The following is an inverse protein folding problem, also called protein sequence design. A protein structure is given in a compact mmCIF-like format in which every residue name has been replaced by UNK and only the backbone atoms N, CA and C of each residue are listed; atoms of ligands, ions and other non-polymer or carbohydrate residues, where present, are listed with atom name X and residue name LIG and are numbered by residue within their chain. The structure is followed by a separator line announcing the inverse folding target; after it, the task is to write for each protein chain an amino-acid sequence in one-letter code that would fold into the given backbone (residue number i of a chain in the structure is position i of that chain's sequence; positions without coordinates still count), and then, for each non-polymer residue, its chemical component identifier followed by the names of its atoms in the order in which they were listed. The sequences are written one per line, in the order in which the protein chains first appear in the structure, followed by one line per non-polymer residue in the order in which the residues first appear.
data_IF_633602004349
#
_entry.id   IF_633602004349
#
_cell.length_a   1.000
_cell.length_b   1.000
_cell.length_c   1.000
_cell.angle_alpha   90.00
_cell.angle_beta   90.00
_cell.angle_gamma   90.00
#
_symmetry.space_group_name_H-M   'P 1'
#
loop_
_entity.id
_entity.type
_entity.pdbx_description
1 polymer ?
#
# COMPACT_ATOMS: atom_id res chain seq x y z
N UNK A 1 -15.71 -4.32 31.55
CA UNK A 1 -14.57 -4.96 30.62
C UNK A 1 -13.63 -4.10 30.03
N UNK A 2 -12.85 -4.57 29.61
CA UNK A 2 -11.50 -3.76 29.96
C UNK A 2 -10.93 -3.56 28.04
N UNK A 3 -10.48 -1.84 27.69
CA UNK A 3 -10.44 -2.10 26.69
C UNK A 3 -9.43 -3.66 25.55
N UNK A 4 -8.55 -3.56 26.43
CA UNK A 4 -7.75 -4.97 26.07
C UNK A 4 -8.35 -6.18 26.13
N UNK A 5 -9.25 -6.33 26.65
CA UNK A 5 -10.31 -8.14 26.56
C UNK A 5 -10.98 -7.62 25.33
N UNK A 6 -11.71 -6.68 24.66
CA UNK A 6 -12.46 -6.41 23.40
C UNK A 6 -11.38 -6.46 22.51
N UNK A 7 -10.27 -5.97 22.46
CA UNK A 7 -9.21 -6.12 21.17
C UNK A 7 -8.84 -7.12 21.23
N UNK A 8 -8.88 -8.24 21.86
CA UNK A 8 -8.54 -9.51 22.15
C UNK A 8 -9.03 -10.82 21.53
N UNK A 9 -10.13 -10.50 21.27
CA UNK A 9 -11.45 -11.56 20.65
C UNK A 9 -11.58 -10.85 19.32
N UNK A 10 -11.77 -11.84 18.89
CA UNK A 10 -12.43 -11.53 17.35
C UNK A 10 -13.46 -10.59 17.48
N UNK A 11 -15.23 -11.61 17.38
CA UNK A 11 -16.11 -10.80 17.20
C UNK A 11 -16.54 -9.51 18.14
N UNK A 12 -15.95 -9.24 19.45
CA UNK A 12 -16.02 -7.18 19.98
C UNK A 12 -14.99 -6.69 19.18
N UNK A 13 -13.84 -7.23 18.59
CA UNK A 13 -12.67 -6.11 17.74
C UNK A 13 -13.69 -5.64 16.49
N UNK A 14 -13.99 -6.71 15.38
CA UNK A 14 -14.96 -6.47 14.27
C UNK A 14 -15.94 -6.02 14.50
N UNK A 15 -16.43 -6.17 15.59
CA UNK A 15 -17.76 -4.88 15.87
C UNK A 15 -17.41 -4.02 15.98
N UNK A 16 -16.52 -3.24 17.15
CA UNK A 16 -15.57 -2.24 17.06
C UNK A 16 -15.32 -1.32 15.82
N UNK A 17 -14.62 -2.12 14.92
CA UNK A 17 -13.89 -1.68 13.77
C UNK A 17 -14.75 -0.92 12.85
N UNK A 18 -16.14 -2.48 12.74
CA UNK A 18 -17.03 -1.92 12.00
C UNK A 18 -18.20 -0.78 12.72
N UNK A 19 -18.46 -0.47 13.80
CA UNK A 19 -19.18 0.85 14.48
C UNK A 19 -17.86 2.15 13.78
N UNK A 20 -16.91 1.89 13.81
CA UNK A 20 -15.65 2.78 13.95
C UNK A 20 -15.99 3.68 12.47
N UNK A 21 -16.29 2.50 11.54
CA UNK A 21 -16.26 2.75 10.04
C UNK A 21 -18.08 3.48 9.14
N UNK A 22 -18.51 2.53 10.54
CA UNK A 22 -20.55 2.99 10.37
C UNK A 22 -20.09 4.18 10.96
N UNK A 23 -20.04 4.82 12.14
CA UNK A 23 -20.07 6.21 12.23
C UNK A 23 -19.76 6.92 11.61
N UNK A 24 -18.05 6.85 11.07
CA UNK A 24 -17.45 7.79 10.10
C UNK A 24 -18.12 7.85 8.73
N UNK A 25 -18.74 7.00 8.46
CA UNK A 25 -20.12 7.12 7.38
C UNK A 25 -20.46 8.18 6.95
N UNK A 26 -21.47 7.79 8.25
CA UNK A 26 -22.39 8.87 8.65
C UNK A 26 -22.39 10.59 8.88
N UNK A 27 -21.34 10.22 9.78
CA UNK A 27 -20.90 11.46 9.87
C UNK A 27 -20.17 12.01 8.64
N UNK A 28 -19.56 11.39 7.52
CA UNK A 28 -19.28 11.69 6.29
C UNK A 28 -20.18 12.43 5.43
N UNK A 29 -21.48 11.58 5.45
CA UNK A 29 -22.89 11.84 4.95
C UNK A 29 -23.02 13.38 5.32
N UNK A 30 -23.06 13.68 7.09
CA UNK A 30 -23.67 14.92 7.72
C UNK A 30 -22.38 16.35 6.99
N UNK A 31 -21.26 15.85 7.18
CA UNK A 31 -20.14 16.76 6.87
C UNK A 31 -20.10 17.08 5.34
N UNK A 32 -20.74 15.84 4.73
CA UNK A 32 -21.08 16.85 2.73
C UNK A 32 -21.75 17.42 2.79
N UNK A 33 -22.77 17.23 3.71
CA UNK A 33 -24.60 17.99 3.85
C UNK A 33 -24.15 19.56 4.23
N UNK A 34 -23.35 19.51 5.20
CA UNK A 34 -23.18 20.70 5.91
C UNK A 34 -22.06 21.98 5.64
N UNK A 35 -20.86 21.08 5.59
CA UNK A 35 -19.65 21.91 5.28
C UNK A 35 -19.17 22.31 3.78
N UNK A 36 -18.60 23.47 3.61
CA UNK A 36 -17.99 23.32 2.28
C UNK A 36 -16.88 22.37 2.24
N UNK A 37 -16.10 22.39 3.00
CA UNK A 37 -15.07 21.47 3.10
C UNK A 37 -15.85 19.87 3.17
N UNK A 38 -15.78 19.45 1.93
CA UNK A 38 -16.07 17.74 1.52
C UNK A 38 -15.45 16.40 2.48
N UNK A 39 -15.90 15.76 3.26
CA UNK A 39 -15.50 14.61 3.55
C UNK A 39 -15.28 13.95 2.52
N UNK A 40 -16.26 13.40 1.41
CA UNK A 40 -16.21 12.86 0.46
C UNK A 40 -14.92 12.96 -0.26
N UNK A 41 -14.14 12.16 -0.80
CA UNK A 41 -12.58 11.85 -1.41
C UNK A 41 -12.94 12.30 -2.87
N UNK A 42 -12.67 13.10 -4.03
CA UNK A 42 -12.61 13.79 -5.58
C UNK A 42 -12.45 12.16 -5.92
N UNK A 43 -11.62 11.70 -5.48
CA UNK A 43 -11.73 10.14 -6.75
C UNK A 43 -12.70 9.63 -6.47
N UNK A 44 -13.47 9.64 -5.39
CA UNK A 44 -15.24 8.64 -5.31
C UNK A 44 -15.90 9.36 -6.32
N UNK A 45 -15.99 10.78 -6.44
CA UNK A 45 -16.66 11.09 -7.58
C UNK A 45 -16.23 10.70 -9.18
N UNK A 46 -14.89 10.71 -9.05
CA UNK A 46 -14.22 10.18 -10.51
C UNK A 46 -14.40 8.74 -11.00
N UNK A 47 -14.79 7.81 -9.81
CA UNK A 47 -14.99 6.64 -9.69
C UNK A 47 -16.48 6.16 -9.89
N UNK A 48 -17.58 7.21 -9.34
CA UNK A 48 -18.77 6.75 -9.51
C UNK A 48 -19.18 7.46 -11.29
N UNK A 49 -18.07 8.59 -11.18
CA UNK A 49 -18.88 9.10 -12.95
C UNK A 49 -18.72 7.88 -13.64
N UNK A 50 -17.07 7.51 -13.95
CA UNK A 50 -16.59 6.01 -14.37
C UNK A 50 -17.16 5.05 -14.27
N UNK A 51 -18.31 4.74 -13.83
CA UNK A 51 -18.96 3.91 -12.93
C UNK A 51 -20.10 4.02 -13.92
N UNK A 52 -20.95 5.41 -13.25
CA UNK A 52 -22.04 5.87 -14.60
C UNK A 52 -22.11 5.68 -16.01
N UNK A 53 -20.27 5.84 -16.65
CA UNK A 53 -20.30 6.05 -18.15
C UNK A 53 -20.38 4.03 -18.29
N UNK A 54 -19.79 3.23 -17.18
CA UNK A 54 -19.80 1.94 -17.72
C UNK A 54 -21.28 1.47 -17.68
N UNK A 55 -22.48 1.73 -17.04
CA UNK A 55 -23.59 1.26 -16.49
C UNK A 55 -24.32 1.51 -17.89
N UNK A 56 -24.31 2.76 -18.81
CA UNK A 56 -24.92 2.90 -19.96
C UNK A 56 -23.92 2.57 -20.88
N UNK A 57 -23.06 1.47 -20.87
CA UNK A 57 -22.72 1.12 -22.41
C UNK A 57 -21.10 2.19 -22.49
N UNK A 58 -21.01 2.80 -22.05
CA UNK A 58 -19.79 3.48 -22.26
C UNK A 58 -18.28 3.25 -21.82
N UNK A 59 -17.17 3.77 -22.23
CA UNK A 59 -15.99 3.72 -21.71
C UNK A 59 -16.13 4.24 -20.24
N UNK A 60 -15.36 3.76 -18.68
CA UNK A 60 -14.96 4.72 -17.66
C UNK A 60 -13.70 5.87 -18.14
N UNK A 61 -13.42 6.00 -19.15
CA UNK A 61 -12.12 6.81 -19.26
C UNK A 61 -12.88 8.25 -19.88
N UNK A 62 -14.18 7.55 -20.58
CA UNK A 62 -14.91 9.06 -20.60
C UNK A 62 -15.14 10.32 -19.34
N UNK A 63 -15.34 9.54 -18.60
CA UNK A 63 -14.57 10.78 -17.25
C UNK A 63 -13.14 11.03 -17.52
N UNK A 64 -12.90 12.39 -18.02
CA UNK A 64 -11.68 13.05 -17.91
C UNK A 64 -10.58 12.53 -17.52
N UNK A 65 -10.76 12.58 -16.28
CA UNK A 65 -9.83 12.18 -15.15
C UNK A 65 -9.61 11.00 -14.41
N UNK A 66 -10.59 10.03 -14.70
CA UNK A 66 -10.70 8.76 -14.15
C UNK A 66 -8.86 7.97 -14.72
N UNK A 67 -7.98 7.48 -13.56
CA UNK A 67 -6.59 6.96 -14.09
C UNK A 67 -6.82 5.36 -13.19
N UNK A 68 -7.62 4.84 -13.60
CA UNK A 68 -7.68 3.32 -12.74
C UNK A 68 -8.12 2.27 -13.76
N UNK A 69 -8.53 0.57 -13.30
CA UNK A 69 -8.01 -0.11 -14.00
C UNK A 69 -9.81 -0.02 -14.41
N UNK A 70 -10.36 -0.49 -14.98
CA UNK A 70 -11.69 -0.35 -15.41
C UNK A 70 -12.31 -1.51 -14.60
N UNK A 71 -11.68 -2.66 -13.87
CA UNK A 71 -12.39 -3.56 -13.49
C UNK A 71 -13.04 -2.70 -11.55
N UNK A 72 -12.46 -1.81 -11.45
CA UNK A 72 -12.99 -0.71 -10.86
C UNK A 72 -14.38 0.21 -10.68
N UNK A 73 -14.08 0.57 -11.79
CA UNK A 73 -15.64 1.33 -12.37
C UNK A 73 -16.49 -0.27 -12.60
N UNK A 74 -16.60 -0.83 -13.73
CA UNK A 74 -17.75 -2.23 -13.51
C UNK A 74 -17.82 -2.46 -11.51
N UNK A 75 -16.84 -2.85 -10.74
CA UNK A 75 -17.18 -3.18 -9.47
C UNK A 75 -17.99 -2.19 -8.65
N UNK A 76 -17.84 -1.13 -9.20
CA UNK A 76 -18.71 0.19 -8.68
C UNK A 76 -20.21 0.52 -9.53
N UNK A 77 -20.63 -0.21 -10.25
CA UNK A 77 -21.65 0.25 -11.08
C UNK A 77 -23.14 0.08 -10.06
N UNK A 78 -23.15 -0.80 -9.39
CA UNK A 78 -24.45 -0.18 -7.78
C UNK A 78 -24.16 1.33 -7.71
N UNK A 79 -22.77 2.09 -7.56
CA UNK A 79 -23.25 3.63 -6.87
C UNK A 79 -23.90 4.22 -7.75
N UNK A 80 -24.34 3.82 -8.77
CA UNK A 80 -25.17 5.05 -9.47
C UNK A 80 -26.59 4.67 -9.41
N UNK A 81 -26.78 3.81 -7.95
CA UNK A 81 -28.20 3.90 -7.67
C UNK A 81 -27.62 4.15 -6.17
N UNK A 82 -27.15 3.94 -5.70
CA UNK A 82 -26.84 4.03 -4.24
C UNK A 82 -25.30 4.54 -4.03
N UNK A 83 -25.12 5.71 -3.60
CA UNK A 83 -23.78 6.33 -4.27
C UNK A 83 -22.87 5.93 -2.92
N UNK A 84 -23.53 5.41 -1.49
CA UNK A 84 -22.44 4.98 -0.66
C UNK A 84 -22.22 3.90 -0.98
N UNK A 85 -22.36 3.17 -1.77
CA UNK A 85 -22.37 1.77 -2.26
C UNK A 85 -20.30 1.36 -2.37
N UNK A 86 -20.05 2.37 -3.14
CA UNK A 86 -18.41 1.71 -3.01
C UNK A 86 -17.59 2.77 -1.41
N UNK A 87 -18.12 3.24 -0.74
CA UNK A 87 -17.50 3.34 0.30
C UNK A 87 -17.83 2.24 1.24
N UNK A 88 -18.80 1.54 0.95
CA UNK A 88 -19.15 0.80 1.88
C UNK A 88 -18.86 -0.97 1.68
N UNK A 89 -17.97 -1.18 0.38
CA UNK A 89 -17.40 -1.73 0.21
C UNK A 89 -15.74 -1.67 0.31
N UNK A 90 -15.43 -0.13 0.16
CA UNK A 90 -13.80 -0.49 0.55
C UNK A 90 -13.97 -0.32 2.53
N UNK A 91 -14.96 0.39 2.40
CA UNK A 91 -14.90 0.11 4.46
C UNK A 91 -14.71 -1.46 5.17
N UNK A 92 -15.57 -2.38 4.07
CA UNK A 92 -15.47 -3.67 4.28
C UNK A 92 -14.30 -4.36 4.17
N UNK A 93 -13.72 -3.97 2.78
CA UNK A 93 -11.96 -4.60 2.48
C UNK A 93 -11.04 -4.03 3.92
N UNK A 94 -11.24 -2.98 4.30
CA UNK A 94 -10.59 -2.79 5.28
C UNK A 94 -10.75 -4.05 6.62
N UNK A 95 -11.96 -4.46 6.76
CA UNK A 95 -12.15 -5.31 7.53
C UNK A 95 -11.63 -6.51 7.52
N UNK A 96 -11.94 -7.07 6.03
CA UNK A 96 -11.10 -8.36 5.19
C UNK A 96 -9.82 -8.39 5.90
N UNK A 97 -9.23 -7.45 5.20
CA UNK A 97 -7.80 -7.26 5.42
C UNK A 97 -7.34 -7.12 7.03
N UNK A 98 -7.78 -6.67 7.62
CA UNK A 98 -7.54 -6.86 9.50
C UNK A 98 -7.63 -8.25 9.64
N UNK A 99 -8.72 -8.91 9.44
CA UNK A 99 -8.96 -9.86 9.61
C UNK A 99 -8.05 -11.02 9.05
N UNK A 100 -7.79 -11.18 7.73
CA UNK A 100 -6.40 -11.92 6.71
C UNK A 100 -5.28 -11.31 7.86
N UNK A 101 -5.17 -10.19 7.91
CA UNK A 101 -3.56 -10.32 9.09
C UNK A 101 -3.70 -11.04 10.36
N UNK A 102 -5.09 -10.82 11.24
CA UNK A 102 -4.95 -11.82 12.24
C UNK A 102 -4.92 -13.28 12.03
N UNK A 103 -5.43 -14.02 10.88
CA UNK A 103 -4.95 -14.87 10.28
C UNK A 103 -3.46 -15.33 9.92
N UNK A 104 -2.85 -14.47 9.46
CA UNK A 104 -1.64 -14.57 9.27
C UNK A 104 -0.73 -14.58 9.87
N UNK A 105 -1.02 -14.37 11.24
CA UNK A 105 -0.27 -13.98 12.83
C UNK A 105 -0.33 -14.98 13.43
N UNK A 106 -1.84 -16.09 13.47
CA UNK A 106 -2.31 -17.00 13.75
C UNK A 106 -1.81 -18.54 13.40
N UNK A 107 -1.54 -18.78 12.00
CA UNK A 107 -1.36 -19.71 11.61
C UNK A 107 0.40 -19.70 11.58
N UNK A 108 0.92 -18.47 11.84
CA UNK A 108 2.17 -18.56 11.79
C UNK A 108 3.07 -19.12 10.11
N UNK A 109 3.89 -17.95 10.04
CA UNK A 109 4.56 -17.69 8.32
C UNK A 109 5.02 -18.85 7.85
N UNK A 110 4.72 -19.84 7.26
CA UNK A 110 5.44 -20.88 6.11
C UNK A 110 5.99 -21.81 7.25
N UNK A 111 6.42 -21.80 8.54
CA UNK A 111 7.02 -23.18 8.86
C UNK A 111 6.38 -24.03 8.87
N UNK A 112 7.96 -24.99 8.46
CA UNK A 112 7.10 -26.69 8.18
C UNK A 112 6.25 -27.21 9.48
N UNK A 113 4.90 -27.69 8.85
CA UNK A 113 4.33 -28.34 9.41
C UNK A 113 4.38 -29.74 9.88
N UNK A 114 5.52 -30.54 9.53
CA UNK A 114 6.12 -31.71 9.41
C UNK A 114 7.10 -31.72 10.59
N UNK A 115 7.43 -30.80 11.33
CA UNK A 115 8.42 -30.46 12.74
C UNK A 115 7.40 -30.40 14.25
N UNK A 116 6.22 -30.40 13.64
CA UNK A 116 5.78 -29.94 15.05
C UNK A 116 5.22 -31.18 15.97
N UNK A 117 5.67 -32.40 15.25
CA UNK A 117 5.66 -33.64 16.16
C UNK A 117 6.81 -33.93 16.85
N UNK A 118 7.69 -33.51 16.95
CA UNK A 118 9.01 -34.11 17.52
C UNK A 118 9.68 -32.75 18.44
N UNK A 119 9.05 -31.73 19.35
CA UNK A 119 9.72 -30.92 20.65
C UNK A 119 8.08 -31.14 21.67
N UNK A 120 8.40 -32.02 22.50
CA UNK A 120 8.11 -32.18 23.75
C UNK A 120 8.96 -31.76 24.80
N UNK A 121 8.97 -31.13 25.79
CA UNK A 121 9.84 -31.20 26.60
C UNK A 121 10.71 -29.86 26.75
N UNK A 122 10.44 -28.49 27.13
CA UNK A 122 11.62 -27.91 27.95
C UNK A 122 12.43 -26.91 27.51
N UNK A 123 11.18 -25.69 27.61
CA UNK A 123 12.01 -24.35 27.72
C UNK A 123 12.68 -23.13 26.45
N UNK A 124 12.25 -22.34 26.76
CA UNK A 124 12.28 -21.01 26.04
C UNK A 124 11.51 -21.50 23.95
N UNK A 125 11.01 -20.05 23.96
CA UNK A 125 10.34 -19.91 22.90
C UNK A 125 11.60 -19.40 21.43
N UNK A 126 11.66 -20.76 21.21
CA UNK A 126 12.05 -21.13 19.31
C UNK A 126 10.89 -21.39 18.61
N UNK A 127 11.60 -19.97 17.76
CA UNK A 127 10.93 -19.80 16.14
C UNK A 127 10.36 -20.93 15.47
N UNK A 128 8.97 -20.69 14.77
CA UNK A 128 8.16 -21.97 14.49
C UNK A 128 6.49 -21.69 14.28
N UNK A 129 5.67 -21.53 15.56
CA UNK A 129 4.33 -21.59 16.01
C UNK A 129 3.79 -20.36 15.23
N UNK A 130 2.37 -20.57 15.18
CA UNK A 130 1.57 -19.05 15.05
C UNK A 130 1.84 -18.72 16.44
N UNK A 131 1.22 -17.43 16.26
CA UNK A 131 0.75 -16.64 17.37
C UNK A 131 -0.51 -16.73 18.41
N UNK A 132 -0.16 -16.77 19.59
CA UNK A 132 -1.68 -16.48 20.41
C UNK A 132 -2.39 -16.37 19.57
N UNK A 133 -3.78 -16.47 18.98
CA UNK A 133 -4.73 -15.12 19.11
C UNK A 133 -5.49 -14.24 20.04
N UNK A 134 -5.29 -14.13 20.87
CA UNK A 134 -5.02 -13.00 21.28
C UNK A 134 -4.67 -12.08 21.55
N UNK A 135 -3.50 -12.70 21.17
CA UNK A 135 -2.05 -11.49 20.84
C UNK A 135 -2.02 -11.17 19.96
N UNK A 136 -2.16 -11.80 18.42
CA UNK A 136 -2.52 -11.81 17.23
C UNK A 136 -3.73 -10.63 17.15
N UNK A 137 -5.20 -10.95 17.55
CA UNK A 137 -6.21 -9.95 17.53
C UNK A 137 -5.62 -8.52 18.18
N UNK A 138 -4.74 -8.56 19.08
CA UNK A 138 -4.13 -6.78 19.74
C UNK A 138 -3.41 -6.40 18.47
N UNK A 139 -2.90 -7.13 17.74
CA UNK A 139 -1.87 -6.47 16.28
C UNK A 139 -2.59 -5.82 15.37
N UNK A 140 -3.68 -7.03 15.67
CA UNK A 140 -4.46 -6.57 14.23
C UNK A 140 -5.53 -5.70 14.57
N UNK A 141 -5.63 -5.20 15.42
CA UNK A 141 -6.15 -4.23 15.99
C UNK A 141 -5.91 -2.53 15.55
N UNK A 142 -4.18 -2.42 15.27
CA UNK A 142 -3.25 -1.63 14.98
C UNK A 142 -4.08 -1.35 13.56
N UNK A 143 -4.68 -2.40 12.81
CA UNK A 143 -5.17 -2.25 11.40
C UNK A 143 -6.38 -1.72 11.63
N UNK A 144 -7.21 -2.28 12.35
CA UNK A 144 -8.80 -2.50 12.30
C UNK A 144 -9.08 -0.99 12.88
N UNK A 145 -8.57 -0.30 13.82
CA UNK A 145 -8.93 0.70 14.80
C UNK A 145 -8.20 1.63 14.50
N UNK A 146 -7.43 1.53 13.24
CA UNK A 146 -6.70 2.82 12.78
C UNK A 146 -7.46 3.56 12.08
N UNK A 147 -7.77 4.96 12.80
CA UNK A 147 -8.53 6.29 12.47
C UNK A 147 -8.07 6.74 11.07
N UNK A 148 -7.16 6.49 10.54
CA UNK A 148 -6.43 6.79 9.26
C UNK A 148 -7.04 6.13 8.22
N UNK A 149 -6.97 4.69 8.19
CA UNK A 149 -7.44 3.53 7.81
C UNK A 149 -8.84 3.75 7.24
N UNK A 150 -9.57 3.82 8.66
CA UNK A 150 -10.96 3.59 8.54
C UNK A 150 -11.25 4.94 7.97
N UNK A 151 -10.92 6.19 8.18
CA UNK A 151 -11.23 7.88 7.26
C UNK A 151 -11.35 7.44 5.71
N UNK A 152 -9.89 7.24 5.42
CA UNK A 152 -9.61 6.62 4.12
C UNK A 152 -10.37 5.59 3.19
N UNK A 153 -10.84 4.96 3.56
CA UNK A 153 -11.80 3.73 3.19
C UNK A 153 -13.58 4.93 3.15
N UNK A 154 -14.06 5.07 4.24
CA UNK A 154 -15.17 5.90 4.36
C UNK A 154 -15.76 6.99 3.05
N UNK A 155 -13.87 7.67 3.51
CA UNK A 155 -14.06 8.64 2.61
C UNK A 155 -14.08 8.42 0.70
N UNK A 156 -13.99 6.90 0.71
CA UNK A 156 -14.20 6.50 -0.66
C UNK A 156 -12.93 6.09 -1.49
N UNK A 157 -12.29 5.76 -0.91
CA UNK A 157 -10.57 5.88 -1.53
C UNK A 157 -10.76 3.81 -1.43
N UNK A 158 -10.32 3.64 -2.75
CA UNK A 158 -10.13 2.02 -3.40
C UNK A 158 -9.17 0.92 -2.16
N UNK A 159 -7.82 2.42 -1.18
CA UNK A 159 -7.14 1.25 -1.23
C UNK A 159 -6.95 0.38 -0.22
N UNK A 160 -7.91 0.13 0.48
CA UNK A 160 -8.97 -1.02 1.09
C UNK A 160 -8.86 -1.99 0.88
N UNK A 161 -9.21 -2.11 -0.75
CA UNK A 161 -8.99 -3.40 -1.96
C UNK A 161 -7.53 -3.88 -2.17
N UNK A 162 -6.84 -3.01 -1.85
CA UNK A 162 -5.25 -3.26 -2.39
C UNK A 162 -4.58 -4.16 -0.89
N UNK A 163 -5.25 -3.85 0.07
CA UNK A 163 -4.68 -4.34 1.40
C UNK A 163 -5.40 -5.79 1.23
N UNK A 164 -6.45 -6.22 0.96
CA UNK A 164 -6.83 -7.21 1.04
C UNK A 164 -6.36 -8.17 0.16
N UNK A 165 -6.21 -7.67 -1.31
CA UNK A 165 -5.00 -8.33 -2.07
C UNK A 165 -3.77 -8.72 -1.85
N UNK A 166 -2.93 -7.76 -0.65
CA UNK A 166 -1.73 -7.90 -0.42
C UNK A 166 -1.58 -8.85 0.43
N UNK A 167 -2.80 -8.64 1.61
CA UNK A 167 -2.57 -9.39 2.98
C UNK A 167 -3.00 -11.18 2.45
N UNK A 168 -3.56 -11.20 1.56
CA UNK A 168 -4.35 -12.31 0.71
C UNK A 168 -2.90 -13.05 0.06
N UNK A 169 -2.56 -12.13 -0.27
CA UNK A 169 -1.04 -12.86 -1.38
C UNK A 169 -0.47 -13.76 -0.19
N UNK A 170 0.15 -13.04 1.13
CA UNK A 170 1.08 -13.31 1.60
C UNK A 170 0.25 -14.34 2.53
N UNK A 171 -0.70 -14.80 3.01
CA UNK A 171 -1.80 -15.82 3.22
C UNK A 171 -1.51 -17.16 2.59
N UNK A 172 -1.62 -17.19 0.94
CA UNK A 172 -1.71 -17.69 -0.29
C UNK A 172 0.22 -18.35 0.03
N UNK A 173 1.13 -17.40 0.13
CA UNK A 173 2.04 -17.46 0.24
C UNK A 173 2.51 -18.77 0.92
N UNK A 174 2.16 -18.22 2.42
CA UNK A 174 2.36 -19.03 3.41
C UNK A 174 1.67 -20.20 3.53
N UNK A 175 0.69 -20.12 2.80
CA UNK A 175 -0.04 -21.36 2.58
C UNK A 175 0.37 -22.52 2.02
N UNK A 176 1.73 -22.26 1.10
CA UNK A 176 2.31 -22.90 -0.09
C UNK A 176 1.39 -22.81 -1.19
N UNK A 177 0.38 -21.99 -1.48
CA UNK A 177 -0.54 -22.10 -2.54
C UNK A 177 -0.44 -21.31 -4.01
N UNK A 178 0.68 -21.49 -4.37
CA UNK A 178 1.33 -20.68 -5.47
C UNK A 178 0.20 -20.69 -6.39
N UNK A 179 -0.72 -21.28 -7.01
CA UNK A 179 -2.05 -20.72 -7.61
C UNK A 179 -2.90 -20.01 -7.22
N UNK A 180 -3.20 -19.67 -6.32
CA UNK A 180 -3.60 -18.53 -5.65
C UNK A 180 -2.91 -17.48 -5.49
N UNK A 181 -1.39 -17.55 -4.80
CA UNK A 181 -0.54 -16.43 -4.97
C UNK A 181 0.28 -16.00 -6.05
N UNK A 182 -0.17 -16.64 -7.28
CA UNK A 182 0.10 -16.41 -8.71
C UNK A 182 -0.92 -15.39 -9.35
N UNK A 183 -2.28 -15.50 -8.97
CA UNK A 183 -3.45 -15.01 -9.07
C UNK A 183 -3.73 -13.98 -8.42
N UNK A 184 -3.22 -13.73 -7.32
CA UNK A 184 -3.94 -12.34 -6.66
C UNK A 184 -2.13 -11.41 -7.06
N UNK A 185 -1.20 -12.01 -6.92
CA UNK A 185 -0.31 -11.02 -7.93
C UNK A 185 -0.42 -10.45 -9.12
N UNK A 186 -0.99 -11.60 -9.99
CA UNK A 186 -1.26 -10.61 -11.22
C UNK A 186 -2.52 -10.20 -11.26
N UNK A 187 -3.37 -10.20 -10.26
CA UNK A 187 -4.61 -9.43 -10.28
C UNK A 187 -4.00 -8.11 -9.37
N UNK A 188 -3.24 -7.85 -8.57
CA UNK A 188 -3.02 -7.14 -7.74
C UNK A 188 -2.40 -5.81 -8.97
N UNK A 189 -1.12 -6.45 -9.64
CA UNK A 189 -0.40 -5.56 -10.43
C UNK A 189 -1.64 -5.15 -11.24
N UNK A 190 -2.81 -6.02 -12.13
CA UNK A 190 -3.16 -5.28 -12.46
C UNK A 190 -4.39 -4.11 -12.22
N UNK A 191 -4.90 -4.47 -10.63
CA UNK A 191 -5.53 -3.44 -10.16
C UNK A 191 -4.69 -2.32 -10.31
N UNK A 192 -3.32 -2.51 -9.61
CA UNK A 192 -2.66 -0.84 -9.90
C UNK A 192 -1.24 -1.18 -9.61
N UNK A 193 -0.21 -0.84 -10.64
CA UNK A 193 0.83 -1.24 -10.99
C UNK A 193 2.04 -1.87 -9.88
N UNK A 194 2.13 -1.18 -8.44
CA UNK A 194 3.15 -0.81 -7.59
C UNK A 194 3.16 -2.53 -7.08
N UNK A 195 2.63 -3.75 -6.97
CA UNK A 195 2.40 -4.96 -5.59
C UNK A 195 3.44 -5.53 -6.82
N UNK A 196 4.14 -5.12 -8.31
CA UNK A 196 4.92 -5.68 -9.00
C UNK A 196 6.51 -6.09 -8.48
N UNK A 197 6.65 -4.87 -7.27
CA UNK A 197 7.59 -5.21 -6.85
C UNK A 197 7.51 -6.17 -5.91
N UNK A 198 6.60 -6.49 -5.15
CA UNK A 198 6.57 -7.75 -4.53
C UNK A 198 7.14 -9.52 -4.98
N UNK A 199 7.23 -9.57 -6.80
CA UNK A 199 7.71 -10.75 -6.85
C UNK A 199 8.86 -11.45 -6.69
N UNK A 200 10.08 -10.05 -6.69
CA UNK A 200 11.19 -10.16 -6.44
C UNK A 200 11.92 -10.80 -4.63
N UNK A 201 10.53 -10.32 -3.93
CA UNK A 201 10.57 -10.85 -2.71
C UNK A 201 9.97 -12.26 -2.40
N UNK A 202 8.86 -12.56 -3.02
CA UNK A 202 8.22 -13.87 -2.67
C UNK A 202 9.74 -14.74 -3.36
N UNK A 203 9.30 -14.82 -4.66
CA UNK A 203 10.54 -15.67 -5.46
C UNK A 203 12.23 -15.76 -4.51
N UNK A 204 12.51 -14.90 -4.24
CA UNK A 204 13.78 -14.67 -2.84
C UNK A 204 13.31 -15.51 -1.98
N UNK A 205 11.89 -15.55 -1.20
CA UNK A 205 11.76 -16.20 -0.15
C UNK A 205 11.81 -17.43 0.03
N UNK A 206 11.20 -18.18 -1.52
CA UNK A 206 10.81 -19.71 -2.27
C UNK A 206 12.22 -19.93 -1.85
N UNK A 207 12.88 -20.41 -0.93
CA UNK A 207 14.16 -21.06 -0.50
C UNK A 207 13.05 -23.01 -0.38
N UNK A 208 14.35 -23.44 -0.64
CA UNK A 208 13.89 -25.21 -0.42
C UNK A 208 13.42 -25.61 0.79
N UNK A 209 14.34 -24.78 2.11
CA UNK A 209 14.30 -25.00 3.62
C UNK A 209 12.79 -24.98 3.52
N UNK A 210 12.59 -23.93 2.79
CA UNK A 210 10.75 -22.81 3.08
C UNK A 210 9.60 -24.27 2.17
N UNK A 211 10.25 -24.84 1.27
CA UNK A 211 9.26 -25.30 -0.15
C UNK A 211 9.14 -26.84 0.38
N UNK A 212 10.57 -27.40 0.46
CA UNK A 212 10.54 -28.93 -0.28
C UNK A 212 11.64 -29.61 0.82
N UNK A 213 12.04 -29.10 1.61
CA UNK A 213 12.81 -29.45 2.90
C UNK A 213 14.40 -30.19 2.31
N UNK A 214 15.61 -29.68 3.16
CA UNK A 214 17.26 -29.74 3.33
C UNK A 214 17.48 -30.94 1.86
N UNK A 215 17.98 -30.26 0.84
CA UNK A 215 18.91 -30.24 0.06
C UNK A 215 20.36 -29.60 0.60
N UNK A 216 21.71 -29.63 0.93
CA UNK A 216 22.16 -28.05 1.12
C UNK A 216 22.87 -28.26 -0.40
N UNK A 217 23.16 -27.27 -0.38
CA UNK A 217 23.54 -26.45 -1.74
C UNK A 217 25.40 -26.31 -1.05
N UNK A 218 26.09 -27.16 -2.03
CA UNK A 218 27.93 -27.50 -1.92
C UNK A 218 28.27 -26.01 -1.80
N UNK A 219 28.77 -25.66 -1.11
CA UNK A 219 29.89 -24.15 -0.71
C UNK A 219 30.43 -23.63 -2.18
N UNK A 220 31.21 -24.27 -2.97
CA UNK A 220 31.51 -24.74 -4.19
C UNK A 220 31.28 -24.45 -5.55
N UNK A 221 29.72 -24.52 -5.16
CA UNK A 221 28.63 -25.29 -6.59
C UNK A 221 28.90 -23.86 -7.82
N UNK A 222 28.90 -24.32 -8.69
CA UNK A 222 29.17 -23.01 -9.53
C UNK A 222 27.69 -21.93 -9.67
N UNK A 223 27.79 -20.74 -10.41
CA UNK A 223 26.74 -20.30 -10.53
C UNK A 223 25.47 -20.54 -11.45
N UNK A 224 26.39 -21.19 -12.50
CA UNK A 224 25.50 -22.30 -13.36
C UNK A 224 24.35 -22.99 -12.47
N UNK A 225 25.06 -24.01 -11.48
CA UNK A 225 24.02 -24.82 -10.71
C UNK A 225 23.09 -24.04 -10.04
N UNK A 226 24.08 -23.36 -9.55
CA UNK A 226 22.73 -21.89 -8.54
C UNK A 226 21.75 -21.52 -8.83
N UNK A 227 22.02 -20.83 -10.04
CA UNK A 227 21.34 -20.51 -10.95
C UNK A 227 20.19 -21.65 -11.77
N UNK A 228 20.32 -22.69 -12.15
CA UNK A 228 19.68 -23.56 -12.59
C UNK A 228 18.36 -24.38 -11.26
N UNK A 229 19.26 -24.52 -10.00
CA UNK A 229 18.78 -24.91 -8.64
C UNK A 229 17.76 -23.87 -8.37
N UNK A 230 18.09 -22.41 -8.63
CA UNK A 230 17.06 -21.46 -8.54
C UNK A 230 15.62 -21.89 -9.20
N UNK A 231 15.41 -22.56 -10.23
CA UNK A 231 15.18 -22.81 -10.97
C UNK A 231 13.38 -23.88 -10.62
N UNK A 232 12.18 -23.53 -9.54
CA UNK A 232 11.65 -24.92 -8.83
C UNK A 232 10.72 -24.49 -9.54
N UNK A 233 9.63 -25.87 -9.95
CA UNK A 233 8.65 -25.79 -10.20
C UNK A 233 7.41 -25.19 -9.30
N UNK A 234 7.71 -24.52 -8.33
CA UNK A 234 6.81 -23.73 -7.32
C UNK A 234 6.88 -21.99 -7.50
N UNK A 235 8.07 -21.75 -8.02
CA UNK A 235 8.71 -20.47 -8.78
C UNK A 235 8.09 -20.20 -9.94
N UNK A 236 8.55 -21.41 -10.88
CA UNK A 236 8.05 -21.04 -12.20
C UNK A 236 6.15 -20.86 -12.10
N UNK A 237 5.35 -22.05 -11.15
CA UNK A 237 3.83 -22.11 -11.42
C UNK A 237 3.51 -20.40 -10.77
N UNK A 238 4.07 -19.83 -10.08
CA UNK A 238 3.66 -18.48 -9.13
C UNK A 238 3.89 -17.68 -10.54
N UNK A 239 5.17 -17.98 -11.28
CA UNK A 239 5.48 -16.78 -12.47
C UNK A 239 4.59 -16.73 -13.53
N UNK A 240 4.20 -17.89 -13.83
CA UNK A 240 3.13 -18.42 -15.23
C UNK A 240 1.61 -17.87 -14.69
N UNK A 241 1.49 -18.53 -13.55
CA UNK A 241 0.56 -18.04 -13.42
C UNK A 241 -0.10 -16.46 -13.11
N UNK A 242 1.15 -15.94 -12.45
CA UNK A 242 0.79 -14.75 -12.33
C UNK A 242 0.97 -13.60 -13.68
N UNK A 243 2.08 -13.93 -14.17
CA UNK A 243 1.66 -13.11 -15.77
C UNK A 243 0.33 -13.36 -16.87
N UNK A 244 -0.31 -14.72 -16.33
CA UNK A 244 -1.09 -15.58 -17.47
C UNK A 244 -2.35 -14.49 -16.72
N UNK A 245 -2.59 -14.40 -15.11
CA UNK A 245 -3.63 -13.68 -14.92
C UNK A 245 -3.21 -12.13 -14.95
N UNK A 246 -2.29 -11.48 -15.30
CA UNK A 246 -1.84 -10.03 -15.85
C UNK A 246 -1.84 -9.92 -16.49
N UNK A 247 -1.41 -10.45 -17.74
CA UNK A 247 -1.94 -10.22 -19.05
C UNK A 247 -2.93 -10.65 -19.39
N UNK A 248 -4.00 -11.85 -19.34
CA UNK A 248 -5.26 -11.71 -19.70
C UNK A 248 -6.15 -10.72 -19.23
N UNK A 249 -6.07 -10.36 -18.02
CA UNK A 249 -6.85 -9.06 -17.86
C UNK A 249 -6.84 -7.65 -18.48
N UNK A 250 -5.24 -7.50 -18.78
CA UNK A 250 -4.96 -6.38 -19.69
C UNK A 250 -5.15 -6.45 -21.00
N UNK A 251 -5.19 -7.94 -21.49
CA UNK A 251 -5.89 -8.02 -23.07
C UNK A 251 -6.79 -7.92 -23.13
N UNK A 252 -7.75 -8.20 -22.14
CA UNK A 252 -9.20 -8.37 -21.74
C UNK A 252 -9.86 -6.96 -22.49
N UNK A 253 -9.05 -6.09 -21.07
CA UNK A 253 -9.40 -4.65 -21.05
C UNK A 253 -8.70 -3.84 -22.24
N UNK A 254 -7.94 -4.18 -22.99
CA UNK A 254 -7.51 -3.51 -23.67
C UNK A 254 -8.65 -4.17 -25.42
N UNK A 255 -8.63 -5.30 -25.43
CA UNK A 255 -10.19 -5.69 -26.07
C UNK A 255 -11.35 -4.52 -25.95
N UNK A 256 -11.66 -4.43 -24.66
CA UNK A 256 -12.68 -3.53 -24.40
C UNK A 256 -12.64 -2.28 -24.99
N UNK A 257 -11.32 -1.79 -24.03
CA UNK A 257 -11.54 -0.17 -24.31
C UNK A 257 -10.07 0.35 -24.91
N UNK A 258 -9.53 -0.54 -25.91
CA UNK A 258 -8.53 0.05 -26.46
C UNK A 258 -7.59 0.74 -25.64
N UNK A 259 -6.89 1.86 -26.81
CA UNK A 259 -5.60 2.33 -25.96
C UNK A 259 -5.84 3.05 -24.92
N UNK A 260 -6.95 4.12 -25.13
CA UNK A 260 -7.51 4.92 -23.20
C UNK A 260 -7.16 3.86 -22.66
N UNK A 261 -7.66 3.06 -22.16
CA UNK A 261 -6.43 1.79 -21.09
C UNK A 261 -5.84 2.03 -21.15
N UNK A 262 -4.53 1.79 -21.74
CA UNK A 262 -3.18 1.95 -21.58
C UNK A 262 -2.53 3.09 -21.60
N UNK A 263 -3.07 4.17 -21.90
CA UNK A 263 -3.02 5.54 -21.50
C UNK A 263 -3.12 6.05 -20.39
N UNK A 264 -4.32 5.70 -19.65
CA UNK A 264 -4.78 6.25 -18.44
C UNK A 264 -4.51 5.07 -17.62
N UNK A 265 -4.71 3.79 -17.33
CA UNK A 265 -4.45 3.67 -16.35
C UNK A 265 -2.61 3.17 -15.93
N UNK A 266 -2.19 2.89 -17.23
CA UNK A 266 -0.31 2.79 -16.85
C UNK A 266 0.71 4.19 -17.18
N UNK A 267 0.46 4.55 -18.70
CA UNK A 267 1.56 5.49 -18.73
C UNK A 267 1.66 6.93 -18.56
N UNK A 268 0.02 7.26 -18.12
CA UNK A 268 -0.33 8.58 -17.48
C UNK A 268 0.69 8.87 -16.07
N UNK A 269 1.07 7.48 -15.17
CA UNK A 269 1.29 7.69 -14.15
C UNK A 269 3.38 7.57 -14.27
N UNK A 270 3.60 7.39 -15.88
CA UNK A 270 5.51 7.66 -16.27
C UNK A 270 5.41 8.98 -16.53
N UNK A 271 4.29 10.06 -16.85
CA UNK A 271 4.49 10.82 -17.05
C UNK A 271 3.69 12.23 -15.66
N UNK A 272 3.33 11.75 -15.13
CA UNK A 272 2.53 12.35 -13.68
C UNK A 272 3.05 13.19 -13.13
N UNK A 273 3.48 14.66 -12.97
CA UNK A 273 3.80 15.01 -11.96
C UNK A 273 2.46 16.05 -10.98
N UNK A 274 2.96 15.64 -9.79
CA UNK A 274 1.71 16.63 -8.59
C UNK A 274 2.44 17.79 -7.97
N UNK A 275 2.29 19.05 -8.16
CA UNK A 275 2.61 19.80 -7.81
C UNK A 275 2.46 20.44 -6.66
N UNK A 276 0.68 20.24 -6.26
CA UNK A 276 0.22 20.15 -4.96
C UNK A 276 -0.08 18.88 -4.10
N UNK A 277 -0.13 19.35 -3.03
CA UNK A 277 -0.60 18.51 -2.05
C UNK A 277 0.35 17.12 -1.96
N UNK A 278 1.32 17.25 -2.86
CA UNK A 278 2.51 15.95 -3.01
C UNK A 278 3.80 15.93 -1.72
N UNK A 279 3.35 14.77 -0.86
CA UNK A 279 4.62 14.60 0.34
C UNK A 279 5.64 14.34 -0.36
N UNK A 280 5.75 13.98 -1.54
CA UNK A 280 7.33 13.51 -1.58
C UNK A 280 8.52 14.73 -1.93
N UNK A 281 9.41 14.15 -1.29
CA UNK A 281 10.82 14.94 -1.22
C UNK A 281 10.92 15.91 -2.41
N UNK A 282 10.71 15.21 -3.75
CA UNK A 282 10.46 15.88 -5.29
C UNK A 282 9.44 17.68 -4.87
N UNK A 283 8.49 17.42 -4.03
CA UNK A 283 7.76 18.23 -4.09
C UNK A 283 7.62 19.80 -5.11
N UNK A 284 9.09 20.71 -4.07
CA UNK A 284 9.46 21.74 -4.17
C UNK A 284 10.07 21.98 -5.84
N UNK A 285 10.76 20.58 -6.08
CA UNK A 285 11.32 20.45 -7.23
C UNK A 285 10.28 20.95 -7.96
N UNK A 286 9.09 19.88 -8.27
CA UNK A 286 8.17 19.90 -9.23
C UNK A 286 7.26 20.84 -9.25
N UNK A 287 7.31 21.55 -8.36
CA UNK A 287 6.47 22.95 -8.39
C UNK A 287 7.15 24.31 -8.95
N UNK A 288 8.71 23.89 -8.67
CA UNK A 288 9.46 25.39 -9.31
C UNK A 288 9.23 24.57 -9.91
N UNK A 289 9.48 23.96 -11.13
CA UNK A 289 9.45 23.62 -12.81
C UNK A 289 7.91 23.39 -13.35
N UNK A 290 7.18 23.72 -12.65
CA UNK A 290 5.57 23.93 -13.18
C UNK A 290 5.17 25.62 -13.36
N UNK A 291 6.64 26.21 -12.71
CA UNK A 291 6.70 27.48 -13.29
C UNK A 291 7.61 28.15 -14.30
N UNK A 292 8.29 26.92 -14.32
CA UNK A 292 8.95 27.29 -16.04
C UNK A 292 8.51 26.96 -17.45
N UNK A 293 9.01 28.00 -18.28
CA UNK A 293 8.76 27.85 -19.77
C UNK A 293 9.14 26.37 -20.24
N UNK A 294 9.00 25.68 -21.05
CA UNK A 294 9.41 23.89 -21.40
C UNK A 294 10.48 24.59 -22.30
N UNK A 295 11.16 25.39 -22.71
CA UNK A 295 12.24 26.17 -23.74
C UNK A 295 13.26 26.04 -22.31
N UNK A 296 12.88 26.16 -21.43
CA UNK A 296 14.50 26.20 -20.06
C UNK A 296 14.64 25.16 -19.03
N UNK A 297 13.67 24.34 -19.52
CA UNK A 297 13.69 22.58 -18.89
C UNK A 297 14.80 22.00 -19.45
N UNK A 298 15.83 21.16 -18.73
CA UNK A 298 16.67 20.75 -18.98
C UNK A 298 16.27 19.45 -19.67
N UNK A 299 17.18 18.63 -21.20
CA UNK A 299 16.28 17.88 -21.76
C UNK A 299 16.26 16.24 -20.68
N UNK A 300 17.48 16.24 -19.88
CA UNK A 300 16.90 15.62 -18.96
C UNK A 300 15.88 15.86 -17.49
N UNK A 301 14.90 15.19 -17.89
CA UNK A 301 14.02 15.47 -16.34
C UNK A 301 14.25 14.86 -15.43
N UNK A 302 14.71 15.48 -14.03
CA UNK A 302 15.32 15.42 -13.01
C UNK A 302 14.61 14.48 -11.99
N UNK A 303 13.25 14.48 -12.52
CA UNK A 303 12.53 14.08 -11.78
C UNK A 303 12.56 11.66 -12.17
N UNK A 304 12.59 12.08 -13.19
CA UNK A 304 12.65 10.83 -13.86
C UNK A 304 13.72 9.82 -13.17
N UNK A 305 14.95 10.45 -12.35
CA UNK A 305 15.30 9.76 -11.57
C UNK A 305 15.39 9.46 -10.37
N UNK A 306 14.17 9.55 -9.70
CA UNK A 306 13.42 9.49 -8.69
C UNK A 306 13.74 7.77 -8.69
N UNK A 307 12.97 7.29 -10.39
CA UNK A 307 12.25 6.43 -10.29
C UNK A 307 13.87 5.18 -9.82
N UNK A 308 15.58 5.77 -10.54
CA UNK A 308 16.55 4.92 -10.22
C UNK A 308 16.49 4.20 -8.35
N UNK A 309 16.55 5.39 -7.40
CA UNK A 309 16.79 4.93 -6.00
C UNK A 309 15.40 4.18 -5.71
N UNK A 310 14.38 4.25 -6.28
CA UNK A 310 12.81 3.94 -5.68
C UNK A 310 13.10 2.04 -6.47
N UNK A 311 13.10 1.89 -7.49
CA UNK A 311 13.19 0.60 -7.86
C UNK A 311 14.59 -0.29 -7.44
N UNK A 312 15.53 0.37 -7.57
CA UNK A 312 16.84 -0.36 -7.16
C UNK A 312 17.14 -0.93 -5.90
N UNK A 313 15.82 -0.02 -4.70
CA UNK A 313 15.69 -0.02 -3.51
C UNK A 313 14.64 -0.99 -3.27
N UNK A 314 13.31 -1.08 -3.61
CA UNK A 314 12.34 -1.49 -3.65
C UNK A 314 12.13 -3.02 -4.03
N UNK A 315 12.62 -3.08 -5.25
CA UNK A 315 12.73 -4.68 -6.57
C UNK A 315 14.13 -5.07 -6.38
N UNK A 316 15.19 -4.78 -5.64
CA UNK A 316 16.27 -5.14 -5.75
C UNK A 316 16.92 -5.61 -4.71
N UNK A 317 17.75 -4.08 -3.97
CA UNK A 317 17.92 -4.68 -2.78
C UNK A 317 17.62 -5.12 -1.42
N UNK A 318 16.33 -4.79 -1.50
CA UNK A 318 15.65 -4.77 -0.15
C UNK A 318 15.00 -6.20 -0.07
N UNK A 319 14.69 -6.83 -1.28
CA UNK A 319 14.11 -8.31 -1.25
C UNK A 319 15.78 -9.11 -1.43
N UNK A 320 16.65 -9.09 -2.03
CA UNK A 320 17.78 -9.45 -1.20
C UNK A 320 18.44 -9.58 0.29
N UNK A 321 18.13 -8.71 0.85
CA UNK A 321 18.77 -8.81 2.62
C UNK A 321 17.70 -8.95 3.41
N UNK A 322 16.67 -8.92 3.04
CA UNK A 322 15.59 -8.94 3.93
C UNK A 322 14.38 -10.31 3.76
N UNK A 323 14.42 -10.18 2.24
CA UNK A 323 12.96 -11.55 2.09
C UNK A 323 13.32 -12.96 3.07
N UNK A 324 14.30 -13.26 2.95
CA UNK A 324 15.35 -14.55 3.32
C UNK A 324 14.67 -14.22 5.24
N UNK A 325 14.83 -13.63 6.05
CA UNK A 325 14.43 -13.11 7.43
C UNK A 325 13.01 -13.00 7.51
N UNK A 326 12.30 -12.27 6.68
CA UNK A 326 10.94 -12.18 6.92
C UNK A 326 10.63 -11.71 5.91
N UNK A 327 8.85 -12.33 4.67
CA UNK A 327 8.27 -11.63 3.82
C UNK A 327 7.70 -10.33 4.18
N UNK A 328 6.74 -10.45 5.09
CA UNK A 328 5.80 -9.30 5.47
C UNK A 328 6.88 -8.14 5.70
N UNK A 329 8.18 -8.12 6.52
CA UNK A 329 9.03 -7.16 6.85
C UNK A 329 10.09 -6.90 5.41
N UNK A 330 10.29 -7.52 4.73
CA UNK A 330 10.08 -7.39 3.23
C UNK A 330 9.45 -6.71 2.41
N UNK A 331 8.49 -6.96 2.12
CA UNK A 331 7.23 -6.01 1.28
C UNK A 331 7.05 -5.27 2.06
N UNK A 332 7.05 -4.80 3.15
CA UNK A 332 6.99 -3.44 4.21
C UNK A 332 7.94 -2.56 3.77
N UNK A 333 9.33 -3.08 4.10
CA UNK A 333 10.52 -1.99 3.49
C UNK A 333 10.48 -1.51 2.18
N UNK A 334 10.16 -2.80 0.84
CA UNK A 334 9.88 -2.57 -0.38
C UNK A 334 9.02 -1.38 -0.67
N UNK A 335 7.55 -1.15 0.00
CA UNK A 335 6.66 -0.50 -0.02
C UNK A 335 6.79 0.64 0.07
N UNK A 336 7.46 1.28 1.27
CA UNK A 336 7.62 1.93 2.29
C UNK A 336 8.74 2.88 1.23
N UNK A 337 10.16 2.04 0.48
CA UNK A 337 10.91 2.76 0.00
C UNK A 337 10.07 3.37 -1.45
N UNK A 338 9.72 2.35 -1.62
CA UNK A 338 8.98 2.43 -2.82
C UNK A 338 7.85 4.15 -2.64
N UNK A 339 7.57 3.88 -1.84
CA UNK A 339 6.41 5.39 -1.46
C UNK A 339 7.31 6.77 -0.96
N UNK A 340 8.85 6.53 -0.70
CA UNK A 340 9.81 7.36 0.23
C UNK A 340 10.19 8.36 -1.42
N UNK A 341 10.61 7.22 -1.91
CA UNK A 341 11.37 7.93 -3.38
C UNK A 341 10.29 8.05 -4.40
N UNK A 342 8.96 7.92 -4.18
CA UNK A 342 8.39 8.17 -5.56
C UNK A 342 8.31 9.97 -5.40
N UNK A 343 8.34 10.13 -6.95
CA UNK A 343 7.76 11.57 -7.32
C UNK A 343 6.38 12.39 -7.14
N UNK A 344 5.56 11.14 -6.74
CA UNK A 344 3.98 11.35 -6.34
C UNK A 344 3.39 11.05 -4.93
N UNK A 345 3.47 11.32 -4.03
CA UNK A 345 2.88 10.78 -2.44
C UNK A 345 1.54 11.43 -2.02
N UNK A 346 0.74 11.00 -1.91
CA UNK A 346 -0.44 11.06 -1.61
C UNK A 346 -0.53 10.51 -0.20
N UNK A 347 -1.59 10.85 0.69
CA UNK A 347 -1.83 10.17 2.09
C UNK A 347 -2.82 8.67 2.05
N UNK A 348 -3.15 8.76 0.84
CA UNK A 348 -3.23 6.82 0.56
C UNK A 348 -2.19 6.36 0.36
N UNK A 349 -1.20 6.56 -0.04
CA UNK A 349 -0.20 5.74 -0.22
C UNK A 349 0.04 4.83 1.09
N UNK A 350 -0.10 6.11 2.04
CA UNK A 350 0.57 5.30 3.48
C UNK A 350 -0.25 3.87 3.85
N UNK A 351 -1.62 3.82 3.63
CA UNK A 351 -1.85 2.37 3.87
C UNK A 351 -1.10 1.41 3.11
N UNK A 352 -0.34 1.32 1.89
CA UNK A 352 0.29 -0.05 1.64
C UNK A 352 0.78 -0.39 2.34
N UNK A 353 1.98 0.37 3.12
CA UNK A 353 2.73 -0.09 3.78
C UNK A 353 2.11 -0.23 5.36
N UNK A 354 1.28 0.18 6.17
CA UNK A 354 0.71 0.27 7.19
C UNK A 354 0.07 -0.96 7.32
N UNK A 355 -0.31 -1.41 6.05
CA UNK A 355 -1.28 -2.91 6.26
C UNK A 355 -0.36 -4.43 6.63
N UNK A 356 1.45 -4.21 6.53
CA UNK A 356 1.99 -4.96 7.30
C UNK A 356 2.78 -4.60 8.74
N UNK A 357 2.40 -3.19 9.27
CA UNK A 357 2.53 -2.93 10.58
C UNK A 357 2.72 -4.09 10.94
N UNK A 358 1.33 -4.75 11.56
CA UNK A 358 0.78 -5.57 12.30
C UNK A 358 1.46 -6.61 12.67
N UNK A 359 1.81 -7.37 10.76
CA UNK A 359 2.72 -7.90 10.59
C UNK A 359 4.57 -8.13 11.50
N UNK A 360 4.85 -6.90 11.08
CA UNK A 360 6.14 -6.90 11.60
C UNK A 360 6.48 -6.35 12.62
N UNK A 361 5.23 -5.81 13.68
CA UNK A 361 5.73 -4.99 14.86
C UNK A 361 6.22 -6.40 16.23
N UNK A 362 5.38 -7.19 15.51
CA UNK A 362 5.70 -8.28 17.10
C UNK A 362 7.34 -9.17 17.29
N UNK A 363 8.13 -8.47 15.98
CA UNK A 363 9.40 -8.87 15.90
C UNK A 363 10.35 -7.85 15.82
N UNK A 364 9.56 -6.55 15.84
CA UNK A 364 10.63 -5.34 15.83
C UNK A 364 11.48 -4.73 16.52
N UNK A 365 12.40 -4.17 16.61
CA UNK A 365 12.98 -2.95 17.44
C UNK A 365 12.27 -2.01 17.68
N UNK A 366 11.53 -1.74 17.45
CA UNK A 366 10.13 -0.80 18.12
C UNK A 366 9.56 -0.88 18.97
N UNK A 367 8.92 -2.23 19.42
CA UNK A 367 8.67 -2.71 20.20
C UNK A 367 10.25 -3.15 21.50
N UNK A 368 11.18 -3.66 20.67
CA UNK A 368 11.70 -4.09 21.87
C UNK A 368 12.85 -2.88 22.09
N UNK A 369 12.44 -2.02 22.08
CA UNK A 369 12.70 -0.63 22.21
C UNK A 369 11.96 0.07 22.21
N UNK A 370 11.09 1.04 22.99
CA UNK A 370 10.12 1.52 22.97
C UNK A 370 10.52 3.34 22.90
N UNK A 371 11.32 3.68 23.12
CA UNK A 371 12.15 5.05 22.71
C UNK A 371 12.03 4.86 21.45
N UNK A 372 12.53 3.85 20.46
CA UNK A 372 13.17 4.11 19.83
C UNK A 372 11.68 3.65 18.28
N UNK A 373 10.79 3.14 19.13
CA UNK A 373 9.66 3.38 18.83
C UNK A 373 8.29 4.57 18.50
N UNK A 374 8.44 4.48 19.56
CA UNK A 374 7.63 6.61 20.04
C UNK A 374 8.40 7.55 18.85
N UNK A 375 9.47 7.23 19.20
CA UNK A 375 10.36 8.65 18.29
C UNK A 375 10.03 8.10 16.62
N UNK A 376 9.94 6.58 16.01
CA UNK A 376 9.32 6.80 14.91
C UNK A 376 8.56 7.30 14.79
N UNK A 377 7.44 6.61 15.28
CA UNK A 377 6.18 7.41 15.50
C UNK A 377 5.98 9.05 15.26
N UNK A 378 6.68 9.40 16.28
CA UNK A 378 6.93 10.80 16.58
C UNK A 378 7.33 11.25 15.04
N UNK A 379 8.07 10.64 14.36
CA UNK A 379 8.72 11.66 13.29
C UNK A 379 7.80 10.86 12.32
N UNK A 380 7.30 9.85 12.39
CA UNK A 380 5.89 9.66 10.95
C UNK A 380 4.49 10.83 11.08
N UNK A 381 4.22 10.82 12.39
CA UNK A 381 3.04 11.87 12.49
C UNK A 381 3.21 13.31 12.41
N UNK A 382 4.66 13.60 13.11
CA UNK A 382 4.74 15.05 13.35
C UNK A 382 4.75 15.94 11.99
N UNK A 383 5.69 15.67 11.12
CA UNK A 383 5.91 16.19 9.92
C UNK A 383 4.63 16.09 8.93
N UNK A 384 3.65 15.35 9.10
CA UNK A 384 2.49 15.13 8.09
C UNK A 384 1.56 15.88 8.96
N UNK A 385 1.58 16.27 10.40
CA UNK A 385 0.41 17.03 10.81
C UNK A 385 1.27 18.61 10.60
N UNK A 386 2.08 18.93 10.31
CA UNK A 386 2.75 20.10 10.21
C UNK A 386 2.63 20.48 8.62
N UNK A 387 2.85 19.30 7.43
CA UNK A 387 2.80 19.73 6.70
C UNK A 387 1.23 19.83 5.94
N UNK A 388 0.32 19.20 6.36
CA UNK A 388 -1.02 19.21 6.18
C UNK A 388 -1.71 20.48 6.65
N UNK A 389 -1.13 21.66 8.25
CA UNK A 389 -1.09 22.35 8.52
C UNK A 389 -1.35 23.59 7.59
N UNK A 390 0.11 23.55 6.98
CA UNK A 390 0.41 24.62 6.15
C UNK A 390 -0.10 24.33 4.61
N UNK A 391 -0.49 22.98 4.18
CA UNK A 391 -1.35 22.89 2.92
C UNK A 391 -2.68 23.64 3.65
N UNK A 392 -3.50 23.00 4.51
CA UNK A 392 -4.70 24.31 5.22
C UNK A 392 -5.24 25.44 5.01
N UNK A 393 -3.47 26.03 5.39
CA UNK A 393 -3.37 27.41 5.66
C UNK A 393 -3.63 27.85 3.95
N UNK A 394 -2.75 27.46 2.93
CA UNK A 394 -2.37 28.31 1.58
C UNK A 394 -3.86 27.80 1.39
N UNK A 395 -4.24 26.64 1.00
CA UNK A 395 -5.44 25.92 0.28
C UNK A 395 -6.55 26.14 0.33
N UNK A 396 -6.84 26.80 1.50
CA UNK A 396 -8.35 27.12 2.74
C UNK A 396 -8.65 27.81 3.04
N UNK A 397 -7.60 28.31 3.85
CA UNK A 397 -7.06 29.95 3.72
C UNK A 397 -6.86 31.23 3.20
N UNK A 398 -6.06 30.64 1.90
CA UNK A 398 -5.70 31.77 1.48
C UNK A 398 -4.21 32.23 1.86
N UNK A 399 -3.55 31.66 2.74
CA UNK A 399 -2.53 32.49 3.52
C UNK A 399 -1.38 31.58 2.72
N UNK A 400 -0.12 32.95 2.62
CA UNK A 400 1.01 32.90 1.69
C UNK A 400 2.01 31.94 2.52
N UNK A 401 1.93 30.69 2.38
CA UNK A 401 2.82 29.96 3.93
C UNK A 401 4.28 29.35 3.08
N UNK A 402 3.82 30.07 1.87
CA UNK A 402 5.48 29.22 1.59
C UNK A 402 6.91 29.46 1.87
N UNK A 403 6.90 31.17 2.30
CA UNK A 403 8.42 31.25 3.28
C UNK A 403 7.57 31.99 4.61
N UNK A 404 8.04 31.57 5.58
CA UNK A 404 8.89 30.46 6.30
C UNK A 404 8.26 29.44 6.62
N UNK A 405 6.88 28.75 6.02
CA UNK A 405 6.35 28.14 6.39
C UNK A 405 6.56 26.39 5.71
N UNK A 406 6.27 26.45 4.59
CA UNK A 406 6.17 25.46 3.39
C UNK A 406 8.06 25.37 3.20
N UNK A 407 8.85 26.17 3.17
CA UNK A 407 9.84 25.84 3.01
C UNK A 407 11.01 25.99 4.06
N UNK A 408 11.28 25.05 5.14
CA UNK A 408 12.11 25.10 5.84
C UNK A 408 13.49 24.44 5.45
N UNK A 409 13.90 25.20 4.25
CA UNK A 409 15.55 25.56 4.03
C UNK A 409 15.76 26.81 4.98
N UNK A 410 16.42 26.86 5.43
CA UNK A 410 16.93 27.49 6.39
C UNK A 410 17.50 29.07 5.49
N UNK A 411 17.02 30.54 5.44
CA UNK A 411 17.75 31.69 5.72
C UNK A 411 16.93 32.70 5.76
N UNK A 412 16.93 32.87 7.25
CA UNK A 412 15.52 33.92 7.52
C UNK A 412 16.85 34.87 7.27
N UNK A 413 17.42 35.94 6.31
CA UNK A 413 17.75 36.89 6.71
C UNK A 413 18.15 38.03 5.16
N UNK A 414 17.50 37.64 3.77
CA UNK A 414 16.77 38.06 2.82
C UNK A 414 15.61 38.63 1.91
N UNK A 415 14.54 39.08 3.24
CA UNK A 415 13.13 39.56 2.72
C UNK A 415 12.95 40.73 3.63
N UNK A 416 14.13 41.51 4.20
CA UNK A 416 13.45 42.96 4.69
C UNK A 416 14.54 44.00 4.02
N UNK A 417 15.36 43.51 2.39
CA UNK A 417 15.60 44.79 1.41
C UNK A 417 14.75 44.55 0.59
N UNK A 418 13.50 43.86 0.33
CA UNK A 418 12.83 44.16 -0.74
C UNK A 418 11.16 45.34 -0.70
N UNK A 419 11.54 45.89 0.81
CA UNK A 419 9.99 46.83 0.78
C UNK A 419 10.79 48.07 0.57
N UNK A 420 12.24 48.38 -0.16
CA UNK A 420 12.48 49.90 0.15
C UNK A 420 13.30 50.04 -1.29
N UNK A 421 12.93 50.25 -2.35
CA UNK A 421 12.95 50.25 -3.60
C UNK A 421 11.98 50.36 -4.94
#
# INVERSE_FOLDING_TARGET
MSLLSLISRPIPLLTLAFLLRLVLLFYGLLQDALSPVKYTDIDYLVFTDAARFVSLGGSPYDRETYRYTPLLAWLLVPTTWFFSFGKVIFAAADLVAGWLVARILIEGGGGSRSTARSVEKGGRAGSGGGMDPERAYRFAAIWLLNPMVATISTRGSSEGLLGVLTAALIYAVYRRNMSWAGILLGLGVHFKIYPFIYAPAIIWWMDEERMRGKLAVPPDASLLYKAVRFITPERVKLTLISLATFMGLNVLMYQIYGTPFITHTFLHHVTRIDHRHNFSPYNVLLYLNSSRSASDLPPLRTESLAFIPQLLLSAVLIPLVVAKRSLPASMMAQTFAFVAFNKVCTSQYFLWYLIFLPLYLPSSSFLSSPKLGVAALALWVVPQAMWLQQAYNLEFLGNPTFVPGLTWTGDSTRQKAAKAA
#
